data_IF_417923025107
#
_entry.id   IF_417923025107
#
_cell.length_a   1.000
_cell.length_b   1.000
_cell.length_c   1.000
_cell.angle_alpha   90.00
_cell.angle_beta   90.00
_cell.angle_gamma   90.00
#
_symmetry.space_group_name_H-M   'P 1'
#
loop_
_entity.id
_entity.type
_entity.pdbx_description
1 polymer ?
#
# COMPACT_ATOMS: atom_id res chain seq x y z
N UNK A 1 -10.13 19.36 -2.90
CA UNK A 1 -10.70 17.85 -1.77
C UNK A 1 -10.37 18.56 -0.57
N UNK A 2 -11.46 18.70 0.34
CA UNK A 2 -11.27 18.86 1.93
C UNK A 2 -10.08 17.35 2.67
N UNK A 3 -8.73 18.12 3.01
CA UNK A 3 -7.79 17.22 3.61
C UNK A 3 -8.39 16.31 4.47
N UNK A 4 -9.71 16.79 5.29
CA UNK A 4 -9.95 16.30 6.86
C UNK A 4 -11.06 14.91 6.17
N UNK A 5 -11.24 14.68 4.71
CA UNK A 5 -11.93 13.65 3.94
C UNK A 5 -10.87 12.93 3.56
N UNK A 6 -10.46 12.96 2.90
CA UNK A 6 -9.00 12.32 2.56
C UNK A 6 -8.17 11.47 3.50
N UNK A 7 -7.59 12.35 4.48
CA UNK A 7 -7.31 11.54 5.52
C UNK A 7 -7.97 10.79 6.38
N UNK A 8 -9.36 10.59 6.72
CA UNK A 8 -10.50 9.56 6.76
C UNK A 8 -10.27 8.75 6.00
N UNK A 9 -10.87 8.60 4.55
CA UNK A 9 -10.84 7.27 4.13
C UNK A 9 -9.05 6.50 4.13
N UNK A 10 -7.50 7.36 4.04
CA UNK A 10 -6.56 6.75 4.33
C UNK A 10 -6.45 6.26 6.00
N UNK A 11 -7.06 6.35 6.93
CA UNK A 11 -7.63 6.16 7.95
C UNK A 11 -7.99 4.69 7.74
N UNK A 12 -9.50 4.58 7.01
CA UNK A 12 -10.13 3.51 6.63
C UNK A 12 -8.97 2.40 5.80
N UNK A 13 -8.11 2.78 5.21
CA UNK A 13 -7.39 1.95 3.70
C UNK A 13 -6.61 1.27 4.71
N UNK A 14 -5.71 1.85 6.12
CA UNK A 14 -5.09 1.09 6.73
C UNK A 14 -5.53 0.17 7.36
N UNK A 15 -6.24 0.94 8.57
CA UNK A 15 -7.16 -0.31 9.36
C UNK A 15 -7.98 -1.95 8.49
N UNK A 16 -7.77 -1.34 7.38
CA UNK A 16 -8.59 -2.35 6.65
C UNK A 16 -7.21 -3.53 6.04
N UNK A 17 -6.05 -2.80 5.37
CA UNK A 17 -4.94 -3.41 5.30
C UNK A 17 -4.50 -4.39 6.27
N UNK A 18 -4.02 -3.36 7.37
CA UNK A 18 -3.81 -3.94 9.15
C UNK A 18 -4.78 -5.36 9.54
N UNK A 19 -6.17 -5.22 9.40
CA UNK A 19 -6.79 -6.44 9.90
C UNK A 19 -6.93 -7.96 8.99
N UNK A 20 -6.61 -7.05 7.72
CA UNK A 20 -6.09 -8.16 5.97
C UNK A 20 -5.41 -8.52 6.10
N UNK A 21 -4.24 -8.31 6.73
CA UNK A 21 -2.53 -8.98 6.80
C UNK A 21 -2.28 -10.24 6.22
N UNK A 22 -3.39 -11.16 6.45
CA UNK A 22 -3.30 -12.53 6.07
C UNK A 22 -3.59 -13.06 4.93
N UNK A 23 -4.35 -11.98 4.37
CA UNK A 23 -5.18 -12.18 2.97
C UNK A 23 -4.31 -11.63 1.78
N UNK A 24 -4.36 -12.45 0.76
CA UNK A 24 -3.65 -12.36 -0.36
C UNK A 24 -4.31 -11.17 -1.24
N UNK A 25 -3.73 -9.76 -1.61
CA UNK A 25 -4.31 -8.25 -2.03
C UNK A 25 -3.73 -7.69 -2.51
N UNK A 26 -4.41 -7.06 -3.85
CA UNK A 26 -3.19 -6.20 -4.18
C UNK A 26 -3.35 -4.66 -3.52
N UNK A 27 -4.88 -4.39 -2.53
CA UNK A 27 -4.68 -3.81 -1.86
C UNK A 27 -3.62 -3.05 -0.67
N UNK A 28 -2.83 -3.88 -0.40
CA UNK A 28 -1.49 -3.99 0.39
C UNK A 28 -0.68 -3.01 -0.33
N UNK A 29 -0.98 -2.55 -1.44
CA UNK A 29 -0.58 -1.49 -1.97
C UNK A 29 -0.83 0.20 -1.58
N UNK A 30 -2.30 0.08 -1.55
CA UNK A 30 -3.03 1.40 -1.19
C UNK A 30 -2.43 1.42 0.32
N UNK A 31 -2.41 0.36 0.98
CA UNK A 31 -2.41 0.39 2.44
C UNK A 31 -1.14 0.77 3.08
N UNK A 32 0.14 0.29 2.00
CA UNK A 32 1.85 1.03 2.48
C UNK A 32 1.91 2.78 1.70
N UNK A 33 1.31 3.11 0.58
CA UNK A 33 0.83 4.00 0.46
C UNK A 33 0.39 5.07 1.66
N UNK A 34 -0.67 4.29 1.63
CA UNK A 34 -1.29 5.05 3.14
C UNK A 34 -0.70 5.56 4.25
N UNK A 35 0.24 4.32 5.27
CA UNK A 35 0.76 4.37 6.31
C UNK A 35 2.03 5.17 6.21
N UNK A 36 2.77 5.22 5.03
CA UNK A 36 3.48 6.73 4.74
C UNK A 36 2.98 7.48 4.68
N UNK A 37 1.97 8.12 4.46
CA UNK A 37 1.36 8.92 4.25
C UNK A 37 1.13 9.47 5.80
N UNK A 38 0.55 9.05 6.50
CA UNK A 38 0.18 9.48 7.61
C UNK A 38 0.84 9.00 9.19
N UNK A 39 1.67 7.96 8.91
CA UNK A 39 2.33 7.69 10.02
C UNK A 39 4.01 6.95 9.40
N UNK A 40 4.49 7.65 8.75
CA UNK A 40 5.80 7.73 7.98
C UNK A 40 6.33 6.19 7.42
N UNK A 41 7.82 6.40 6.96
CA UNK A 41 8.22 5.31 6.13
C UNK A 41 8.69 4.19 7.35
N UNK A 42 8.91 4.30 8.07
CA UNK A 42 9.25 3.41 9.53
C UNK A 42 7.87 2.50 9.53
N UNK A 43 6.69 3.35 9.62
CA UNK A 43 5.53 2.32 9.84
C UNK A 43 5.36 1.46 8.76
N UNK A 44 5.52 2.10 7.73
CA UNK A 44 4.93 1.50 6.01
C UNK A 44 6.34 0.16 6.03
N UNK A 45 7.89 0.51 6.40
CA UNK A 45 8.66 -0.89 6.65
C UNK A 45 8.20 -1.85 7.58
N UNK A 46 7.39 -1.40 8.74
CA UNK A 46 7.09 -2.71 9.58
C UNK A 46 6.04 -3.37 8.77
N UNK A 47 5.21 -2.28 8.64
CA UNK A 47 4.10 -3.43 7.36
C UNK A 47 4.40 -4.06 6.44
N UNK A 48 5.47 -3.68 5.58
CA UNK A 48 6.14 -4.33 4.27
C UNK A 48 6.52 -5.81 5.44
N UNK A 49 7.20 -5.86 6.30
CA UNK A 49 8.14 -7.03 6.95
C UNK A 49 6.84 -7.92 7.81
N UNK A 50 5.65 -7.24 7.90
CA UNK A 50 4.68 -8.03 8.43
C UNK A 50 4.11 -9.11 7.28
N UNK A 51 4.25 -8.18 6.22
CA UNK A 51 3.19 -9.16 4.69
C UNK A 51 4.10 -9.68 4.82
N UNK A 52 5.25 -9.89 4.32
CA UNK A 52 6.82 -11.15 4.02
C UNK A 52 6.07 -11.76 5.17
N UNK A 53 6.22 -11.87 6.19
CA UNK A 53 6.03 -12.79 6.97
C UNK A 53 4.53 -13.21 7.13
N UNK A 54 3.66 -12.93 6.24
CA UNK A 54 2.10 -13.45 6.45
C UNK A 54 2.41 -14.98 5.55
N UNK A 55 0.76 -15.62 5.35
CA UNK A 55 0.76 -17.13 4.67
C UNK A 55 0.61 -16.95 3.37
N UNK A 56 1.38 -15.42 2.56
CA UNK A 56 1.40 -14.79 0.99
C UNK A 56 2.22 -14.68 0.86
N UNK A 57 3.35 -14.24 1.69
CA UNK A 57 4.15 -13.04 1.74
C UNK A 57 5.61 -13.69 0.94
N UNK A 58 5.50 -15.03 0.48
CA UNK A 58 6.36 -15.53 -0.45
C UNK A 58 5.88 -15.48 -1.92
N UNK A 59 4.84 -15.14 -2.09
CA UNK A 59 4.20 -14.63 -3.33
C UNK A 59 4.68 -13.88 -4.24
N UNK A 60 4.37 -13.91 -5.40
CA UNK A 60 4.40 -12.95 -6.41
C UNK A 60 4.45 -11.64 -6.38
N UNK A 61 2.77 -11.49 -6.01
CA UNK A 61 2.21 -10.23 -5.80
C UNK A 61 3.13 -10.06 -4.39
N UNK A 62 3.01 -10.68 -3.36
CA UNK A 62 3.20 -9.89 -2.68
C UNK A 62 4.68 -9.45 -2.34
N UNK A 63 5.78 -9.87 -2.97
CA UNK A 63 7.15 -9.52 -3.14
C UNK A 63 6.99 -8.45 -4.10
N UNK A 64 5.81 -8.62 -5.36
CA UNK A 64 6.31 -7.67 -6.44
C UNK A 64 6.00 -6.03 -5.73
N UNK A 65 4.51 -5.88 -4.87
CA UNK A 65 3.73 -5.10 -4.07
C UNK A 65 5.07 -4.25 -3.25
N UNK A 66 5.84 -5.13 -2.78
CA UNK A 66 7.15 -4.58 -1.92
C UNK A 66 8.23 -4.57 -2.74
N UNK A 67 9.07 -4.63 -3.33
CA UNK A 67 9.61 -4.16 -4.22
C UNK A 67 9.28 -2.96 -4.70
N UNK A 68 7.93 -2.80 -5.55
CA UNK A 68 7.82 -2.06 -6.15
C UNK A 68 7.49 -0.49 -5.46
N UNK A 69 7.67 -1.10 -4.52
CA UNK A 69 6.72 0.41 -2.90
C UNK A 69 8.20 0.84 -2.87
N UNK A 70 9.38 -0.04 -2.38
CA UNK A 70 10.81 0.70 -2.31
C UNK A 70 11.49 0.84 -3.56
N UNK A 71 11.70 -0.01 -4.45
CA UNK A 71 12.44 0.17 -5.15
C UNK A 71 11.87 1.28 -6.51
N UNK A 72 12.11 2.42 -6.46
CA UNK A 72 11.43 2.80 -8.06
C UNK A 72 11.97 2.12 -9.44
N UNK A 73 13.14 1.46 -9.53
CA UNK A 73 13.86 0.99 -10.19
C UNK A 73 13.35 -0.49 -11.14
N UNK A 74 12.65 -0.98 -10.51
CA UNK A 74 11.83 -2.20 -10.97
C UNK A 74 10.90 -1.76 -12.27
N UNK A 75 10.47 -2.52 -13.36
CA UNK A 75 9.48 -2.25 -14.01
C UNK A 75 7.98 -2.08 -13.76
N UNK A 76 7.53 -0.51 -13.60
CA UNK A 76 6.52 -0.41 -13.26
C UNK A 76 5.26 -1.36 -13.88
N UNK A 77 4.44 -2.10 -12.93
CA UNK A 77 3.53 -2.19 -13.29
C UNK A 77 2.25 -1.48 -14.02
N UNK A 78 2.18 -1.29 -15.18
CA UNK A 78 1.85 0.16 -15.87
C UNK A 78 0.16 -0.39 -15.14
N UNK A 79 0.00 -1.49 -15.39
CA UNK A 79 -1.82 -2.01 -15.28
C UNK A 79 -1.98 -1.97 -14.04
N UNK A 80 -1.41 -1.90 -13.04
CA UNK A 80 -1.67 -1.30 -11.29
C UNK A 80 -1.57 -0.09 -10.90
N UNK A 81 -0.77 0.42 -11.55
CA UNK A 81 -0.65 1.77 -11.84
C UNK A 81 -1.45 2.44 -12.41
N UNK A 82 -1.37 2.04 -13.40
CA UNK A 82 -2.90 2.72 -13.96
C UNK A 82 -4.74 2.54 -12.99
N UNK A 83 -4.55 1.11 -12.82
CA UNK A 83 -5.68 1.11 -12.29
C UNK A 83 -5.72 1.68 -10.61
N UNK A 84 -4.78 2.15 -10.09
CA UNK A 84 -5.27 3.31 -8.62
C UNK A 84 -4.30 4.38 -8.94
N UNK A 85 -4.58 4.90 -10.29
CA UNK A 85 -3.93 6.34 -10.42
C UNK A 85 -4.80 7.27 -9.63
N UNK A 86 -6.51 6.97 -10.23
CA UNK A 86 -7.42 8.04 -9.74
C UNK A 86 -7.58 7.71 -8.02
N UNK A 87 -7.28 6.75 -7.66
CA UNK A 87 -7.26 6.55 -5.93
C UNK A 87 -6.13 7.24 -5.45
N UNK A 88 -4.74 7.45 -6.08
CA UNK A 88 -3.55 8.02 -5.63
C UNK A 88 -4.10 9.45 -5.57
N UNK A 89 -4.45 9.79 -6.44
CA UNK A 89 -4.99 11.47 -6.91
C UNK A 89 -5.83 11.94 -5.88
N UNK A 90 -6.60 10.88 -6.00
CA UNK A 90 -8.23 11.39 -5.11
C UNK A 90 -7.46 11.49 -3.70
N UNK A 91 -6.46 10.32 -3.18
CA UNK A 91 -6.18 10.55 -1.67
C UNK A 91 -5.03 10.94 -1.48
N UNK A 92 -4.44 11.74 -2.51
CA UNK A 92 -2.84 12.64 -2.08
C UNK A 92 -1.93 11.60 -1.98
N UNK A 93 -2.20 10.24 -2.57
CA UNK A 93 -0.80 9.24 -2.55
C UNK A 93 0.47 9.56 -3.38
N UNK A 94 0.71 10.15 -4.20
CA UNK A 94 1.50 10.78 -4.92
C UNK A 94 3.21 11.23 -4.10
#
# INVERSE_FOLDING_TARGET
LDNNKAEKYLKKIIDYSRSNIKNKSFSHWLGLKAIKKLEGIEASKKFSMQLLNSSHGSTEETKWIINNFFNTKGPINQELNQNFKIINEILMLN
#
